data_IF_471683998012
#
_entry.id   IF_471683998012
#
_cell.length_a   1.000
_cell.length_b   1.000
_cell.length_c   1.000
_cell.angle_alpha   90.00
_cell.angle_beta   90.00
_cell.angle_gamma   90.00
#
_symmetry.space_group_name_H-M   'P 1'
#
loop_
_entity.id
_entity.type
_entity.pdbx_description
1 polymer ?
#
# COMPACT_ATOMS: atom_id res chain seq x y z
N UNK A 1 49.31 20.61 -22.54
CA UNK A 1 48.02 21.20 -21.87
C UNK A 1 46.96 20.39 -22.59
N UNK A 2 46.62 19.83 -20.93
CA UNK A 2 45.31 19.11 -21.26
C UNK A 2 43.80 20.05 -21.06
N UNK A 3 42.93 19.56 -21.89
CA UNK A 3 41.60 20.18 -21.38
C UNK A 3 40.58 19.03 -20.73
N UNK A 4 40.04 18.84 -19.34
CA UNK A 4 39.53 18.48 -18.65
C UNK A 4 38.13 18.59 -19.51
N UNK A 5 37.21 17.66 -19.49
CA UNK A 5 35.96 17.24 -19.52
C UNK A 5 35.44 16.77 -18.54
N UNK A 6 34.87 16.86 -17.84
CA UNK A 6 33.45 16.51 -16.87
C UNK A 6 32.60 15.70 -16.86
N UNK A 7 33.21 14.48 -16.35
CA UNK A 7 31.57 13.38 -16.13
C UNK A 7 30.79 13.82 -15.22
N UNK A 8 29.45 14.16 -15.90
CA UNK A 8 28.22 14.67 -15.31
C UNK A 8 27.53 13.33 -14.41
N UNK A 9 26.95 13.16 -13.38
CA UNK A 9 26.52 12.05 -12.94
C UNK A 9 25.18 11.37 -13.88
N UNK A 10 25.23 10.56 -14.43
CA UNK A 10 24.37 9.55 -14.66
C UNK A 10 22.53 9.83 -14.05
N UNK A 11 22.08 10.65 -15.68
CA UNK A 11 20.80 10.75 -15.51
C UNK A 11 20.33 9.30 -15.38
N UNK A 12 19.35 8.45 -14.82
CA UNK A 12 18.60 6.99 -14.94
C UNK A 12 18.05 7.17 -15.99
N UNK A 13 18.67 6.07 -16.87
CA UNK A 13 18.13 6.26 -18.05
C UNK A 13 16.57 5.67 -17.73
N UNK A 14 15.61 5.76 -18.28
CA UNK A 14 14.19 5.56 -18.05
C UNK A 14 13.58 4.37 -18.47
N UNK A 15 14.09 3.60 -17.97
CA UNK A 15 13.46 1.95 -18.81
C UNK A 15 12.13 2.22 -19.61
N UNK A 16 12.20 2.12 -20.48
CA UNK A 16 11.52 2.47 -21.56
C UNK A 16 10.22 1.39 -21.36
N UNK A 17 9.15 1.47 -20.85
CA UNK A 17 8.06 0.61 -20.42
C UNK A 17 7.26 0.37 -21.43
N UNK A 18 7.56 -0.77 -21.94
CA UNK A 18 6.35 -1.23 -22.91
C UNK A 18 5.15 -1.22 -22.55
N UNK A 19 4.13 -0.85 -23.35
CA UNK A 19 2.63 -1.20 -23.42
C UNK A 19 2.71 -2.40 -22.43
N UNK A 20 2.25 -2.42 -21.50
CA UNK A 20 1.65 -3.90 -20.93
C UNK A 20 0.08 -3.84 -20.92
N UNK A 21 0.00 -5.43 -21.98
CA UNK A 21 -1.39 -5.67 -22.60
C UNK A 21 -1.85 -6.49 -21.21
N UNK A 22 -3.38 -5.74 -21.11
CA UNK A 22 -4.28 -6.99 -20.62
C UNK A 22 -3.96 -8.62 -20.47
N UNK A 23 -4.36 -8.94 -19.84
CA UNK A 23 -4.34 -10.51 -20.17
C UNK A 23 -6.14 -10.65 -20.44
N UNK A 24 -6.43 -11.44 -21.59
CA UNK A 24 -7.41 -11.55 -22.14
C UNK A 24 -8.93 -11.31 -21.12
N UNK A 25 -9.54 -10.74 -20.83
CA UNK A 25 -10.64 -10.32 -20.10
C UNK A 25 -11.04 -11.64 -19.59
N UNK A 26 -10.91 -11.68 -17.94
CA UNK A 26 -11.17 -12.71 -17.42
C UNK A 26 -12.78 -12.88 -17.33
N UNK A 27 -13.62 -13.77 -18.04
CA UNK A 27 -14.70 -14.25 -18.87
C UNK A 27 -15.41 -13.48 -17.77
N UNK A 28 -16.81 -12.56 -18.23
CA UNK A 28 -17.92 -11.62 -17.54
C UNK A 28 -18.14 -12.30 -15.81
N UNK A 29 -17.81 -12.01 -15.35
CA UNK A 29 -17.97 -12.91 -14.11
C UNK A 29 -19.45 -12.45 -13.31
N UNK A 30 -19.76 -10.83 -14.20
CA UNK A 30 -21.13 -10.80 -13.84
C UNK A 30 -21.73 -9.96 -14.98
N UNK A 31 -23.49 -10.13 -15.15
CA UNK A 31 -24.09 -9.71 -15.95
C UNK A 31 -23.72 -8.11 -16.08
N UNK A 32 -22.28 -7.42 -16.04
CA UNK A 32 -22.63 -6.03 -15.39
C UNK A 32 -23.16 -5.11 -16.76
N UNK A 33 -23.96 -4.45 -16.37
CA UNK A 33 -24.33 -2.97 -17.62
C UNK A 33 -23.70 -2.39 -17.70
N UNK A 34 -22.38 -2.29 -17.17
CA UNK A 34 -21.20 -1.16 -17.86
C UNK A 34 -19.89 -2.13 -17.54
N UNK A 35 -19.70 -2.26 -19.15
CA UNK A 35 -18.61 -3.01 -19.37
C UNK A 35 -17.09 -2.17 -19.94
N UNK A 36 -16.01 -2.95 -19.85
CA UNK A 36 -14.94 -2.36 -20.22
C UNK A 36 -14.58 -3.81 -21.88
N UNK A 37 -14.10 -3.48 -22.44
CA UNK A 37 -14.30 -3.98 -23.90
C UNK A 37 -12.67 -3.48 -24.68
N UNK A 38 -12.53 -4.51 -25.19
CA UNK A 38 -11.16 -4.37 -26.67
C UNK A 38 -10.37 -4.81 -25.65
N UNK A 39 -9.02 -3.73 -26.31
CA UNK A 39 -7.63 -3.73 -26.17
C UNK A 39 -7.61 -2.79 -24.60
N UNK A 40 -7.44 -2.97 -23.76
CA UNK A 40 -7.53 -2.15 -22.67
C UNK A 40 -5.81 -2.06 -21.81
N UNK A 41 -5.78 -0.97 -21.83
CA UNK A 41 -3.92 -0.84 -21.74
C UNK A 41 -3.29 0.39 -20.77
N UNK A 42 -2.26 0.64 -20.29
CA UNK A 42 -1.63 1.31 -19.78
C UNK A 42 -0.21 1.64 -20.23
N UNK A 43 0.41 2.91 -20.12
CA UNK A 43 1.31 3.05 -19.84
C UNK A 43 2.49 3.86 -19.63
N UNK A 44 3.46 3.91 -18.01
CA UNK A 44 3.95 5.25 -17.50
C UNK A 44 5.07 5.54 -18.07
N UNK A 45 5.09 6.46 -18.06
CA UNK A 45 6.30 7.76 -18.36
C UNK A 45 6.79 8.59 -16.99
N UNK A 46 7.36 8.17 -16.41
CA UNK A 46 7.56 9.10 -15.06
C UNK A 46 6.94 9.32 -13.95
N UNK A 47 6.10 10.66 -13.87
CA UNK A 47 5.49 10.81 -13.30
C UNK A 47 4.46 10.77 -13.33
N UNK A 48 3.94 10.27 -15.13
CA UNK A 48 3.03 10.18 -15.59
C UNK A 48 2.72 9.03 -16.28
N UNK A 49 1.03 8.73 -16.48
CA UNK A 49 0.68 7.20 -17.14
C UNK A 49 -0.47 7.54 -18.15
N UNK A 50 -0.03 6.99 -19.49
CA UNK A 50 -1.20 6.63 -20.12
C UNK A 50 -2.32 6.06 -20.16
N UNK A 51 -3.38 5.85 -19.56
CA UNK A 51 -4.55 5.14 -19.54
C UNK A 51 -5.37 4.84 -21.11
N UNK A 52 -5.28 3.79 -21.46
CA UNK A 52 -6.30 3.42 -22.52
C UNK A 52 -7.33 2.22 -22.35
N UNK A 53 -8.63 3.01 -22.89
CA UNK A 53 -9.98 1.98 -22.83
C UNK A 53 -10.12 1.86 -23.89
N UNK A 54 -10.38 0.83 -24.71
CA UNK A 54 -10.64 0.59 -26.08
C UNK A 54 -11.96 1.13 -26.11
N UNK A 55 -13.17 0.16 -25.55
CA UNK A 55 -14.42 0.71 -25.74
C UNK A 55 -14.97 0.68 -23.95
N UNK A 56 -15.64 1.70 -23.40
CA UNK A 56 -16.76 1.60 -22.46
C UNK A 56 -18.17 1.67 -22.71
N UNK A 57 -18.57 -0.13 -22.56
CA UNK A 57 -19.91 -0.06 -22.86
C UNK A 57 -21.15 -0.06 -22.40
N UNK A 58 -22.38 0.53 -22.13
CA UNK A 58 -23.74 0.44 -21.32
C UNK A 58 -24.60 -0.33 -22.17
N UNK A 59 -24.70 -1.37 -21.26
CA UNK A 59 -26.43 -2.48 -21.92
C UNK A 59 -27.04 -2.10 -20.99
N UNK A 60 -27.61 -0.96 -20.21
CA UNK A 60 -28.66 -0.54 -19.78
C UNK A 60 -29.79 -0.32 -20.66
N UNK A 61 -30.91 -0.13 -20.71
CA UNK A 61 -32.07 0.56 -21.28
C UNK A 61 -31.80 1.94 -21.54
N UNK A 62 -32.03 2.16 -22.72
CA UNK A 62 -31.99 3.60 -23.39
C UNK A 62 -32.44 4.81 -22.50
N UNK A 63 -33.45 4.91 -21.52
CA UNK A 63 -34.06 5.68 -20.76
C UNK A 63 -32.93 5.73 -19.00
N UNK A 64 -32.00 4.66 -18.73
CA UNK A 64 -31.63 4.35 -17.55
C UNK A 64 -29.67 4.99 -17.70
N UNK A 65 -29.91 6.52 -17.65
CA UNK A 65 -28.36 6.84 -17.78
C UNK A 65 -27.86 6.46 -15.93
N UNK A 66 -26.26 6.12 -16.40
CA UNK A 66 -25.39 6.06 -15.14
C UNK A 66 -25.43 6.79 -14.51
N UNK A 67 -24.83 6.58 -13.52
CA UNK A 67 -24.26 7.97 -12.49
C UNK A 67 -22.57 8.27 -12.66
N UNK A 68 -21.94 8.73 -12.29
CA UNK A 68 -20.79 9.25 -12.51
C UNK A 68 -19.54 8.38 -12.77
N UNK A 69 -19.24 8.18 -13.71
CA UNK A 69 -17.96 7.28 -13.90
C UNK A 69 -16.66 7.61 -13.87
N UNK A 70 -15.87 6.92 -13.24
CA UNK A 70 -14.56 7.16 -12.65
C UNK A 70 -13.96 5.72 -13.17
N UNK A 71 -12.71 6.16 -14.24
CA UNK A 71 -11.35 5.23 -14.42
C UNK A 71 -10.01 5.51 -13.80
N UNK A 72 -10.29 4.41 -13.27
CA UNK A 72 -8.65 4.74 -12.13
C UNK A 72 -7.85 3.40 -12.34
N UNK A 73 -6.46 3.42 -12.42
CA UNK A 73 -5.66 2.59 -12.29
C UNK A 73 -5.17 1.97 -10.56
N UNK A 74 -5.64 0.91 -10.33
CA UNK A 74 -5.39 0.06 -8.93
C UNK A 74 -4.24 -0.28 -8.82
N UNK A 75 -3.12 -0.41 -8.00
CA UNK A 75 -1.89 -1.58 -7.08
C UNK A 75 -3.04 -2.25 -6.39
N UNK A 76 -3.12 -3.51 -6.31
CA UNK A 76 -3.42 -4.70 -5.35
C UNK A 76 -1.99 -5.48 -5.16
N UNK A 77 -2.23 -6.23 -3.69
CA UNK A 77 -1.44 -7.12 -3.19
C UNK A 77 -2.07 -8.32 -3.64
N UNK A 78 -3.00 -8.45 -4.41
CA UNK A 78 -3.63 -10.12 -4.68
C UNK A 78 -4.77 -9.28 -6.14
N UNK A 79 -4.86 -10.52 -6.62
CA UNK A 79 -5.88 -10.63 -7.68
C UNK A 79 -7.01 -10.37 -7.23
N UNK A 80 -7.79 -9.68 -7.92
CA UNK A 80 -9.06 -8.77 -7.60
C UNK A 80 -10.28 -10.02 -8.29
N UNK A 81 -11.34 -10.14 -7.68
CA UNK A 81 -12.62 -11.11 -8.70
C UNK A 81 -13.61 -10.54 -8.09
N UNK A 82 -13.61 -9.13 -7.80
CA UNK A 82 -14.89 -8.47 -7.51
C UNK A 82 -15.13 -7.77 -5.84
N UNK A 83 -16.33 -7.31 -5.43
CA UNK A 83 -16.66 -6.71 -4.54
C UNK A 83 -15.05 -5.34 -4.06
N UNK A 84 -15.06 -5.49 -2.55
CA UNK A 84 -14.30 -4.58 -1.87
C UNK A 84 -12.90 -5.35 -1.97
N UNK A 85 -11.51 -4.12 -1.95
CA UNK A 85 -10.56 -4.19 -2.23
C UNK A 85 -9.71 -3.42 -1.13
N UNK A 86 -8.73 -3.94 -1.12
CA UNK A 86 -7.72 -2.79 -0.66
C UNK A 86 -6.22 -3.14 -1.73
N UNK A 87 -5.89 -1.39 -1.89
CA UNK A 87 -4.79 -1.23 -2.75
C UNK A 87 -4.66 0.40 -2.43
N UNK A 88 -3.69 0.60 -3.65
CA UNK A 88 -3.28 2.10 -3.46
C UNK A 88 -3.59 2.29 -5.26
N UNK A 89 -4.12 3.68 -5.23
CA UNK A 89 -5.13 4.50 -6.25
C UNK A 89 -3.77 5.23 -7.02
N UNK A 90 -3.41 4.11 -8.23
CA UNK A 90 -1.96 4.76 -8.88
C UNK A 90 -2.23 5.85 -9.34
N UNK A 91 -3.32 6.58 -10.38
CA UNK A 91 -4.12 7.18 -11.08
C UNK A 91 -5.59 7.15 -11.28
N UNK A 92 -6.40 8.51 -11.98
CA UNK A 92 -7.69 8.17 -11.83
C UNK A 92 -8.18 9.44 -12.52
N UNK A 93 -9.40 9.17 -13.28
CA UNK A 93 -9.87 10.29 -13.85
C UNK A 93 -11.61 9.67 -13.92
N UNK A 94 -12.15 11.23 -13.94
CA UNK A 94 -13.58 11.02 -13.77
C UNK A 94 -14.28 10.84 -15.45
N UNK A 95 -14.63 10.07 -16.15
CA UNK A 95 -15.17 10.37 -17.56
C UNK A 95 -16.39 10.61 -18.00
N UNK A 96 -17.08 11.31 -16.75
CA UNK A 96 -18.69 11.69 -16.82
C UNK A 96 -19.55 10.51 -16.70
N UNK A 97 -20.45 10.49 -17.58
CA UNK A 97 -21.92 9.55 -17.07
C UNK A 97 -22.43 8.89 -19.01
N UNK A 98 -22.44 7.86 -19.01
CA UNK A 98 -23.04 7.24 -19.97
C UNK A 98 -24.56 6.71 -19.96
N UNK A 99 -25.62 7.10 -21.63
CA UNK A 99 -26.49 7.11 -21.27
C UNK A 99 -26.85 5.58 -21.29
N UNK A 100 -27.42 4.92 -21.04
CA UNK A 100 -28.17 3.17 -21.54
C UNK A 100 -28.06 3.30 -23.01
N UNK A 101 -27.75 1.68 -23.54
CA UNK A 101 -27.45 1.64 -24.89
C UNK A 101 -26.32 2.35 -25.68
N UNK A 102 -25.18 3.52 -25.14
CA UNK A 102 -24.29 4.07 -25.83
C UNK A 102 -22.73 3.33 -25.49
N UNK A 103 -21.91 3.66 -25.88
CA UNK A 103 -20.37 3.42 -25.96
C UNK A 103 -19.80 4.81 -26.09
N UNK A 104 -18.37 4.68 -25.20
CA UNK A 104 -17.33 5.59 -25.16
C UNK A 104 -15.94 4.65 -25.81
N UNK A 105 -15.54 4.90 -26.95
CA UNK A 105 -14.59 4.93 -28.13
C UNK A 105 -13.24 5.29 -28.10
N UNK A 106 -12.00 4.47 -28.25
CA UNK A 106 -10.82 5.64 -28.23
C UNK A 106 -10.54 5.99 -27.09
N UNK A 107 -10.81 5.65 -25.36
CA UNK A 107 -10.97 6.82 -24.44
C UNK A 107 -9.38 6.24 -24.48
N UNK A 108 -8.15 7.75 -24.29
CA UNK A 108 -7.11 7.33 -23.82
C UNK A 108 -6.87 8.84 -23.18
N UNK A 109 -6.31 8.78 -21.83
CA UNK A 109 -6.43 9.46 -20.67
C UNK A 109 -4.61 9.73 -20.32
N UNK A 110 -3.90 10.95 -20.48
CA UNK A 110 -2.74 11.25 -20.04
C UNK A 110 -2.91 12.06 -18.36
N UNK A 111 -2.81 11.08 -17.18
CA UNK A 111 -3.04 11.75 -16.22
C UNK A 111 -1.43 11.52 -15.32
N UNK A 112 -1.32 12.22 -13.84
CA UNK A 112 -0.54 12.75 -12.77
C UNK A 112 -0.43 10.75 -12.66
N UNK A 113 1.11 10.25 -12.13
CA UNK A 113 1.02 8.91 -11.70
C UNK A 113 1.96 9.17 -10.33
N UNK A 114 1.34 8.50 -9.21
CA UNK A 114 1.91 8.09 -7.99
C UNK A 114 2.49 6.38 -8.12
N UNK A 115 3.77 6.30 -7.80
CA UNK A 115 4.26 4.68 -7.85
C UNK A 115 3.69 4.35 -6.60
N UNK A 116 3.18 2.85 -6.39
CA UNK A 116 2.77 2.33 -5.19
C UNK A 116 4.35 2.70 -4.33
N UNK A 117 4.39 1.90 -2.92
CA UNK A 117 5.33 1.11 -2.53
C UNK A 117 5.71 0.27 -2.32
N UNK A 118 7.15 0.10 -2.20
CA UNK A 118 8.02 -0.86 -2.64
C UNK A 118 7.31 -2.20 -2.20
N UNK A 119 7.39 -3.18 -3.66
CA UNK A 119 6.56 -4.22 -3.72
C UNK A 119 6.58 -4.74 -5.04
N UNK A 120 5.90 -5.77 -5.03
CA UNK A 120 5.20 -6.37 -5.92
C UNK A 120 3.13 -5.91 -6.08
N UNK A 121 3.12 -5.85 -6.79
CA UNK A 121 1.62 -5.20 -7.59
C UNK A 121 1.33 -5.78 -8.46
N UNK A 122 -0.31 -6.36 -8.74
CA UNK A 122 -1.02 -6.44 -9.65
C UNK A 122 -1.55 -5.25 -10.22
N UNK A 123 -1.44 -4.64 -11.12
CA UNK A 123 -2.66 -3.45 -11.77
C UNK A 123 -3.62 -3.79 -11.99
N UNK A 124 -4.72 -2.77 -11.61
CA UNK A 124 -6.01 -3.51 -12.63
C UNK A 124 -6.30 -1.98 -12.61
N UNK A 125 -7.19 -1.74 -13.87
CA UNK A 125 -7.60 -0.61 -14.21
C UNK A 125 -9.11 -0.99 -14.15
N UNK A 126 -9.90 0.03 -13.27
CA UNK A 126 -11.20 -0.17 -12.53
C UNK A 126 -12.19 0.75 -13.52
N UNK A 127 -13.15 0.39 -13.64
CA UNK A 127 -14.34 1.13 -14.18
C UNK A 127 -15.76 1.29 -12.94
N UNK A 128 -15.50 2.45 -12.74
CA UNK A 128 -16.40 2.31 -11.30
C UNK A 128 -17.12 3.40 -11.57
N UNK A 129 -18.48 3.43 -11.03
CA UNK A 129 -19.61 4.27 -11.30
C UNK A 129 -20.27 4.64 -9.95
N UNK A 130 -20.86 5.91 -9.32
CA UNK A 130 -21.11 6.83 -8.42
C UNK A 130 -22.78 6.25 -8.32
N UNK A 131 -22.82 6.07 -7.03
CA UNK A 131 -24.28 5.77 -6.58
C UNK A 131 -24.89 6.00 -5.80
N UNK A 132 -24.46 7.14 -5.44
CA UNK A 132 -24.95 8.56 -4.64
C UNK A 132 -24.33 8.17 -2.71
N UNK A 133 -23.69 7.32 -2.40
CA UNK A 133 -22.54 6.88 -1.09
C UNK A 133 -21.45 6.51 -1.35
N UNK A 134 -21.04 6.09 -2.84
CA UNK A 134 -19.73 5.90 -3.16
C UNK A 134 -19.15 5.26 -4.49
N UNK A 135 -18.21 5.12 -4.93
CA UNK A 135 -18.05 4.54 -5.93
C UNK A 135 -18.08 2.76 -5.82
N UNK A 136 -18.81 2.02 -6.90
CA UNK A 136 -18.73 0.81 -7.23
C UNK A 136 -18.14 -0.06 -8.34
N UNK A 137 -16.95 -0.57 -7.96
CA UNK A 137 -16.55 -1.21 -9.36
C UNK A 137 -17.96 -2.09 -10.28
N UNK A 138 -17.77 -1.62 -10.97
CA UNK A 138 -18.77 -2.13 -12.55
C UNK A 138 -17.77 -3.08 -13.17
N UNK A 139 -16.34 -3.09 -13.51
CA UNK A 139 -16.23 -3.82 -14.25
C UNK A 139 -14.06 -3.40 -14.32
N UNK A 140 -13.74 -4.24 -14.60
CA UNK A 140 -12.29 -4.27 -14.16
C UNK A 140 -11.44 -5.12 -15.21
N UNK A 141 -10.42 -4.92 -15.88
CA UNK A 141 -8.79 -5.47 -16.43
C UNK A 141 -7.83 -5.88 -15.26
N UNK A 142 -7.72 -7.19 -15.49
CA UNK A 142 -6.14 -6.56 -14.47
C UNK A 142 -5.06 -7.60 -15.67
N UNK A 143 -3.82 -6.91 -15.36
CA UNK A 143 -2.61 -6.81 -15.98
C UNK A 143 -2.10 -7.73 -16.10
N UNK A 144 -1.22 -8.48 -17.03
CA UNK A 144 -1.20 -10.08 -16.82
C UNK A 144 0.28 -9.72 -15.93
N UNK A 145 1.14 -8.68 -16.13
CA UNK A 145 2.59 -8.23 -15.85
C UNK A 145 2.53 -7.61 -14.41
N UNK A 146 3.25 -8.56 -13.17
CA UNK A 146 3.37 -8.17 -12.04
C UNK A 146 4.30 -6.69 -11.90
N UNK A 147 3.47 -5.55 -11.46
CA UNK A 147 4.10 -4.18 -11.37
C UNK A 147 5.41 -4.37 -10.43
N UNK A 148 6.20 -4.25 -10.45
CA UNK A 148 7.91 -4.29 -9.05
C UNK A 148 8.26 -2.94 -9.13
N UNK A 149 7.55 -2.43 -8.13
CA UNK A 149 8.77 -1.39 -7.14
C UNK A 149 9.79 -1.91 -6.26
N UNK A 150 10.75 -1.91 -7.39
CA UNK A 150 12.18 -1.97 -5.85
C UNK A 150 12.14 -0.85 -4.89
N UNK A 151 12.79 -1.29 -3.91
CA UNK A 151 13.26 -0.24 -2.57
C UNK A 151 14.06 0.19 -3.39
N UNK A 152 13.97 1.12 -3.86
CA UNK A 152 15.34 2.75 -3.71
C UNK A 152 15.55 2.42 -2.40
N UNK A 153 16.85 1.90 -2.20
CA UNK A 153 17.50 2.72 -1.03
C UNK A 153 17.76 3.77 -1.44
N UNK A 154 17.09 4.57 -0.19
CA UNK A 154 17.44 6.13 -0.60
C UNK A 154 18.55 5.99 -0.55
N UNK A 155 19.25 7.00 -1.85
CA UNK A 155 20.74 7.37 -2.51
C UNK A 155 20.78 8.24 -1.03
N UNK A 156 22.13 7.51 -0.26
CA UNK A 156 22.40 7.97 1.39
C UNK A 156 22.49 9.28 0.38
N UNK A 157 21.82 10.34 1.10
CA UNK A 157 22.74 11.67 1.63
C UNK A 157 24.14 11.47 2.14
N UNK A 158 25.24 11.29 1.70
CA UNK A 158 26.28 10.90 2.68
C UNK A 158 26.37 12.04 3.97
N UNK A 159 25.39 11.92 4.77
CA UNK A 159 25.68 12.45 6.06
C UNK A 159 27.08 11.82 6.64
N UNK A 160 28.01 12.48 6.13
CA UNK A 160 29.35 12.42 7.12
C UNK A 160 29.39 12.46 8.29
N UNK A 161 28.70 11.16 8.89
CA UNK A 161 28.74 10.75 10.72
C UNK A 161 29.99 10.33 10.82
N UNK A 162 30.81 11.04 11.02
CA UNK A 162 31.78 11.15 12.37
C UNK A 162 30.76 10.65 13.50
N UNK A 163 31.82 9.03 13.79
CA UNK A 163 31.01 8.48 15.16
C UNK A 163 29.25 7.62 14.97
N UNK A 164 29.11 7.11 15.33
CA UNK A 164 28.74 6.32 15.76
C UNK A 164 28.32 4.04 15.78
N UNK A 165 29.11 3.20 16.42
CA UNK A 165 29.40 2.20 16.67
C UNK A 165 27.69 1.29 16.06
N UNK A 166 27.95 0.56 15.59
CA UNK A 166 27.04 -0.37 14.74
C UNK A 166 26.61 -1.50 16.04
N UNK A 167 25.12 -1.50 16.17
CA UNK A 167 24.27 -2.88 16.74
C UNK A 167 22.99 -3.03 15.71
N UNK A 168 23.18 -3.95 15.27
CA UNK A 168 21.88 -4.53 14.55
C UNK A 168 20.55 -4.58 15.21
N UNK A 169 19.48 -4.23 14.68
CA UNK A 169 18.06 -5.49 15.23
C UNK A 169 16.98 -5.79 13.76
N UNK A 170 16.31 -6.91 13.49
CA UNK A 170 16.38 -7.54 13.03
C UNK A 170 14.69 -7.50 12.96
N UNK A 171 13.93 -7.14 12.23
CA UNK A 171 12.31 -7.35 11.94
C UNK A 171 11.39 -7.98 13.21
N UNK A 172 10.38 -7.09 13.07
CA UNK A 172 9.12 -8.10 12.54
C UNK A 172 7.97 -7.03 12.79
N UNK A 173 6.98 -7.25 11.99
CA UNK A 173 5.63 -6.75 11.82
C UNK A 173 4.50 -6.77 13.28
N UNK A 174 3.48 -5.90 13.21
CA UNK A 174 3.05 -5.82 14.45
C UNK A 174 1.56 -6.38 14.05
N UNK A 175 0.57 -7.23 15.14
CA UNK A 175 -0.50 -7.41 15.27
C UNK A 175 -1.42 -6.95 16.47
N UNK A 176 -2.21 -6.28 17.01
CA UNK A 176 -3.48 -7.04 17.23
C UNK A 176 -3.23 -7.27 18.77
N UNK A 177 -2.39 -6.47 20.10
CA UNK A 177 -2.57 -6.67 21.18
C UNK A 177 -2.55 -5.01 21.77
N UNK A 178 -3.37 -4.79 22.44
CA UNK A 178 -3.64 -3.02 22.88
C UNK A 178 -2.40 -3.57 24.49
N UNK A 179 -2.03 -4.65 24.61
CA UNK A 179 -1.14 -4.72 26.23
C UNK A 179 0.53 -5.07 25.71
N UNK A 180 1.28 -4.65 26.37
CA UNK A 180 2.74 -4.68 26.01
C UNK A 180 3.02 -6.33 26.63
N UNK A 181 3.78 -7.25 25.41
CA UNK A 181 4.33 -8.52 25.95
C UNK A 181 5.53 -7.97 27.38
N UNK A 182 5.77 -8.19 28.38
CA UNK A 182 6.87 -8.21 29.41
C UNK A 182 8.04 -8.91 29.11
N UNK A 183 7.45 -10.13 28.28
CA UNK A 183 9.30 -11.20 27.87
C UNK A 183 9.05 -10.35 26.39
N UNK A 184 8.54 -10.28 25.84
CA UNK A 184 9.60 -9.56 24.57
C UNK A 184 9.88 -7.48 24.38
N UNK A 185 9.09 -7.25 25.31
CA UNK A 185 9.33 -5.73 25.01
C UNK A 185 10.66 -5.62 25.22
N UNK A 186 10.71 -4.37 24.40
CA UNK A 186 12.70 -3.65 24.93
C UNK A 186 12.55 -2.96 26.51
N UNK A 187 13.32 -2.63 26.27
CA UNK A 187 13.66 -2.33 28.18
C UNK A 187 13.13 -0.09 27.95
N UNK A 188 12.62 0.12 26.95
CA UNK A 188 12.61 1.36 26.12
C UNK A 188 10.86 1.33 25.88
N UNK A 189 10.37 0.12 26.06
CA UNK A 189 9.11 0.10 26.12
C UNK A 189 8.35 -0.30 27.25
N UNK A 190 9.00 -1.18 28.26
CA UNK A 190 8.71 -1.33 29.73
C UNK A 190 8.79 -0.06 30.62
N UNK A 191 10.07 1.28 30.19
CA UNK A 191 10.37 2.13 30.40
C UNK A 191 9.36 3.19 30.37
N UNK A 192 8.63 2.65 29.29
CA UNK A 192 7.66 3.88 28.75
C UNK A 192 6.11 3.73 29.29
N UNK A 193 6.08 2.77 30.17
CA UNK A 193 4.75 2.76 30.99
C UNK A 193 4.77 3.62 31.99
N UNK A 194 3.83 4.46 32.20
CA UNK A 194 3.75 5.70 33.21
C UNK A 194 3.53 4.65 34.49
N UNK A 195 4.55 5.15 35.39
CA UNK A 195 5.03 4.28 36.89
C UNK A 195 6.25 3.42 36.90
N UNK A 196 6.91 3.01 35.83
CA UNK A 196 7.75 2.65 35.42
C UNK A 196 9.05 3.33 35.64
N UNK A 197 10.33 3.43 36.37
CA UNK A 197 11.31 3.79 36.46
C UNK A 197 12.24 2.52 35.29
N UNK A 198 13.30 3.37 34.95
CA UNK A 198 14.25 2.81 34.11
C UNK A 198 15.15 1.79 34.51
N UNK A 199 15.26 1.90 36.38
CA UNK A 199 15.97 0.64 36.56
C UNK A 199 14.91 -0.17 37.45
N UNK A 200 13.77 0.16 37.24
CA UNK A 200 13.25 -1.14 37.41
C UNK A 200 12.33 -1.89 35.81
N UNK A 201 12.39 -1.33 34.93
CA UNK A 201 12.87 -1.84 33.60
C UNK A 201 14.00 -2.81 33.13
N UNK A 202 15.03 -2.50 33.37
CA UNK A 202 16.27 -3.14 33.55
C UNK A 202 16.09 -4.53 34.52
N UNK A 203 15.69 -4.04 35.62
CA UNK A 203 15.14 -5.50 36.69
C UNK A 203 14.34 -6.50 35.97
N UNK A 204 13.40 -5.84 35.46
CA UNK A 204 12.49 -6.58 34.41
C UNK A 204 13.14 -7.34 33.36
N UNK A 205 13.83 -7.12 32.59
CA UNK A 205 14.51 -7.43 31.53
C UNK A 205 15.47 -8.77 31.94
N UNK A 206 16.02 -8.44 33.08
CA UNK A 206 16.92 -9.28 33.67
C UNK A 206 16.15 -10.69 34.31
N UNK A 207 15.00 -10.58 34.66
CA UNK A 207 14.17 -11.18 35.50
C UNK A 207 13.51 -12.54 34.85
N UNK A 208 14.05 -12.12 33.24
CA UNK A 208 13.34 -13.10 31.89
C UNK A 208 13.71 -14.48 32.25
N UNK A 209 12.85 -15.85 32.12
CA UNK A 209 11.47 -15.40 31.26
C UNK A 209 10.46 -15.23 32.71
N UNK A 210 9.44 -14.29 32.53
CA UNK A 210 8.57 -14.08 33.40
C UNK A 210 6.72 -15.08 33.06
N UNK A 211 7.09 -15.97 33.94
CA UNK A 211 5.99 -16.91 33.85
C UNK A 211 4.26 -16.25 34.74
N UNK A 212 4.39 -15.79 35.69
CA UNK A 212 3.46 -15.45 36.44
C UNK A 212 3.73 -14.09 37.50
N UNK A 213 2.64 -13.55 37.64
CA UNK A 213 2.24 -11.81 38.32
C UNK A 213 3.28 -12.32 39.83
N UNK A 214 3.54 -13.27 40.26
CA UNK A 214 4.39 -13.63 41.35
C UNK A 214 6.25 -13.00 41.17
N UNK A 215 6.54 -13.27 39.99
CA UNK A 215 7.62 -13.00 39.80
C UNK A 215 8.01 -11.73 39.54
N UNK A 216 6.83 -10.57 38.92
CA UNK A 216 6.77 -9.59 38.97
C UNK A 216 7.25 -8.95 40.36
N UNK A 217 6.54 -9.48 41.44
CA UNK A 217 6.53 -9.13 42.86
C UNK A 217 8.22 -9.38 43.60
N UNK A 218 8.92 -10.07 42.92
CA UNK A 218 10.03 -10.19 43.36
C UNK A 218 11.15 -8.97 42.64
N UNK A 219 10.13 -8.58 41.50
CA UNK A 219 11.39 -7.36 41.26
C UNK A 219 11.44 -6.21 42.42
N UNK A 220 12.73 -5.82 42.82
CA UNK A 220 13.08 -4.83 43.15
C UNK A 220 12.36 -3.41 42.67
N UNK A 221 11.39 -2.72 43.85
CA UNK A 221 10.96 -1.87 43.39
C UNK A 221 9.23 -2.00 42.52
N UNK A 222 8.89 -3.00 42.76
CA UNK A 222 7.65 -3.08 42.14
C UNK A 222 6.58 -3.44 43.28
N UNK A 223 5.65 -2.29 43.28
CA UNK A 223 4.66 -1.90 44.59
C UNK A 223 3.45 -2.93 44.01
N UNK A 224 2.55 -3.27 45.23
CA UNK A 224 1.17 -4.08 44.28
C UNK A 224 -0.23 -2.86 43.66
N UNK A 225 0.25 -2.04 44.36
CA UNK A 225 -0.62 -0.31 43.34
C UNK A 225 0.10 -0.39 41.88
N UNK A 226 1.40 -0.57 41.83
CA UNK A 226 1.71 -0.43 40.11
C UNK A 226 1.43 -1.60 39.36
N UNK A 227 1.68 -3.13 40.12
CA UNK A 227 1.27 -4.17 39.53
C UNK A 227 -0.18 -4.26 38.67
N UNK A 228 -1.36 -3.84 39.90
CA UNK A 228 -2.54 -3.36 38.92
C UNK A 228 -2.69 -2.86 37.62
N UNK A 229 -1.90 -1.76 38.13
CA UNK A 229 -2.71 -0.41 36.63
C UNK A 229 -1.51 -1.40 35.73
N UNK A 230 -0.16 -1.79 35.91
CA UNK A 230 0.77 -3.05 34.78
C UNK A 230 -0.14 -4.17 33.70
N UNK A 231 -0.87 -5.05 35.03
CA UNK A 231 -1.47 -5.80 34.58
C UNK A 231 -2.98 -5.80 33.57
N UNK A 232 -3.47 -4.08 33.62
CA UNK A 232 -4.18 -4.26 32.47
C UNK A 232 -3.96 -3.40 31.48
N UNK A 233 -2.49 -3.01 31.25
CA UNK A 233 -1.86 -2.47 30.03
C UNK A 233 -0.78 -3.34 29.55
N UNK A 234 -0.34 -4.94 30.45
CA UNK A 234 0.68 -6.01 29.99
C UNK A 234 0.32 -7.41 29.73
N UNK A 235 0.66 -8.14 28.99
CA UNK A 235 0.95 -9.29 28.96
C UNK A 235 1.74 -10.02 29.60
N UNK A 236 2.07 -11.52 29.93
CA UNK A 236 2.90 -11.91 30.09
C UNK A 236 3.89 -12.86 29.04
#
# INVERSE_FOLDING_TARGET
MAPLVSSGPGAATPTMNMPSTALLNSAPQNSSSLTLSGTNGYSIHGDRVILSASEISSHRSADNLSGSLSLELWALDRPYFGGDFDGVALAGVQIGRVQGQHLLVNNQYDLPFTAPGAGTWILTLMLREWEGQGFVTRDHVQFAQPYVVERKAAAAVQAQADNVITVNFAAAEPPVDRRLSLNEASRAEIAAIKGVSKKLAEAIVAARPLASTADLLAVKGMGPKLLEKIRTLVRL
#
